data_IF_481570439026
#
_entry.id   IF_481570439026
#
_cell.length_a   1.000
_cell.length_b   1.000
_cell.length_c   1.000
_cell.angle_alpha   90.00
_cell.angle_beta   90.00
_cell.angle_gamma   90.00
#
_symmetry.space_group_name_H-M   'P 1'
#
loop_
_entity.id
_entity.type
_entity.pdbx_description
1 polymer ?
#
# COMPACT_ATOMS: atom_id res chain seq x y z
N UNK A 1 -26.71 -64.97 -61.53
CA UNK A 1 -27.19 -66.17 -61.17
C UNK A 1 -27.60 -66.02 -59.08
N UNK A 2 -28.50 -65.76 -59.24
CA UNK A 2 -29.61 -66.85 -58.96
C UNK A 2 -29.63 -68.55 -58.58
N UNK A 3 -30.11 -69.03 -57.48
CA UNK A 3 -30.44 -70.29 -56.97
C UNK A 3 -30.74 -69.68 -55.06
N UNK A 4 -31.20 -69.94 -54.40
CA UNK A 4 -32.90 -70.87 -53.70
C UNK A 4 -32.14 -72.13 -53.28
N UNK A 5 -32.07 -72.56 -51.91
CA UNK A 5 -34.13 -72.80 -51.16
C UNK A 5 -33.89 -72.76 -50.20
N UNK A 6 -34.54 -72.33 -48.87
CA UNK A 6 -35.93 -72.99 -48.84
C UNK A 6 -36.28 -74.29 -47.63
N UNK A 7 -36.23 -73.83 -46.49
CA UNK A 7 -37.61 -74.85 -45.94
C UNK A 7 -37.43 -74.66 -44.46
N UNK A 8 -38.33 -74.79 -43.54
CA UNK A 8 -38.88 -74.91 -42.00
C UNK A 8 -39.43 -76.11 -41.63
N UNK A 9 -40.29 -76.43 -40.93
CA UNK A 9 -40.47 -76.39 -39.30
C UNK A 9 -40.74 -76.64 -38.42
N UNK A 10 -40.65 -76.51 -36.85
CA UNK A 10 -40.99 -76.84 -35.97
C UNK A 10 -40.81 -78.18 -34.75
N UNK A 11 -40.93 -78.46 -33.48
CA UNK A 11 -41.10 -77.28 -32.56
C UNK A 11 -40.80 -76.92 -31.49
N UNK A 12 -41.72 -76.27 -30.11
CA UNK A 12 -40.93 -75.62 -29.16
C UNK A 12 -40.89 -76.98 -27.95
N UNK A 13 -40.01 -77.01 -27.50
CA UNK A 13 -40.04 -77.24 -25.86
C UNK A 13 -38.95 -76.90 -24.83
N UNK A 14 -39.08 -76.45 -24.00
CA UNK A 14 -38.97 -75.93 -22.48
C UNK A 14 -37.30 -76.23 -22.67
N UNK A 15 -36.46 -74.99 -22.54
CA UNK A 15 -35.26 -75.12 -21.36
C UNK A 15 -35.41 -74.02 -20.74
N UNK A 16 -35.61 -73.67 -19.17
CA UNK A 16 -35.71 -72.63 -18.18
C UNK A 16 -34.15 -71.60 -18.57
N UNK A 17 -34.02 -70.17 -18.77
CA UNK A 17 -32.94 -69.99 -18.37
C UNK A 17 -32.08 -70.17 -17.15
N UNK A 18 -30.99 -70.39 -16.65
CA UNK A 18 -30.53 -70.55 -15.27
C UNK A 18 -30.76 -69.69 -14.72
N UNK A 19 -31.09 -69.76 -13.61
CA UNK A 19 -31.42 -68.70 -12.46
C UNK A 19 -29.56 -67.71 -12.45
N UNK A 20 -29.92 -66.50 -11.94
CA UNK A 20 -28.56 -65.50 -11.86
C UNK A 20 -28.31 -65.87 -11.05
N UNK A 21 -26.68 -66.18 -11.29
CA UNK A 21 -26.18 -66.82 -10.13
C UNK A 21 -25.63 -65.10 -9.50
N UNK A 22 -26.03 -65.13 -7.81
CA UNK A 22 -26.08 -63.94 -7.46
C UNK A 22 -24.86 -64.18 -7.06
N UNK A 23 -23.42 -63.21 -8.10
CA UNK A 23 -22.28 -63.03 -7.43
C UNK A 23 -22.34 -62.12 -6.11
N UNK A 24 -22.51 -62.49 -5.11
CA UNK A 24 -22.31 -61.34 -3.99
C UNK A 24 -20.86 -61.01 -4.38
N UNK A 25 -20.79 -60.10 -5.44
CA UNK A 25 -19.18 -59.13 -5.11
C UNK A 25 -19.93 -57.78 -5.08
N UNK A 26 -18.94 -57.50 -3.99
CA UNK A 26 -19.47 -55.80 -3.22
C UNK A 26 -19.30 -55.40 -4.01
N UNK A 27 -19.75 -54.45 -4.57
CA UNK A 27 -19.88 -53.41 -5.76
C UNK A 27 -18.21 -52.64 -5.62
N UNK A 28 -18.06 -52.84 -6.48
CA UNK A 28 -16.49 -52.12 -6.74
C UNK A 28 -16.23 -51.28 -6.03
N UNK A 29 -15.62 -50.37 -5.14
CA UNK A 29 -15.59 -48.95 -4.26
C UNK A 29 -15.14 -48.01 -5.80
N UNK A 30 -16.68 -47.46 -6.20
CA UNK A 30 -16.57 -46.85 -7.26
C UNK A 30 -16.17 -45.36 -7.22
N UNK A 31 -15.10 -45.17 -7.29
CA UNK A 31 -14.33 -43.26 -6.91
C UNK A 31 -15.24 -42.22 -7.74
N UNK A 32 -15.59 -41.69 -7.45
CA UNK A 32 -17.18 -40.64 -7.49
C UNK A 32 -15.97 -39.44 -8.00
N UNK A 33 -16.04 -38.97 -9.17
CA UNK A 33 -15.10 -37.38 -9.10
C UNK A 33 -16.22 -36.50 -9.33
N UNK A 34 -15.99 -35.31 -7.80
CA UNK A 34 -16.68 -34.10 -8.19
C UNK A 34 -16.27 -32.83 -9.06
N UNK A 35 -16.80 -32.59 -9.86
CA UNK A 35 -16.53 -31.36 -10.81
C UNK A 35 -16.68 -30.21 -10.27
N UNK A 36 -15.57 -28.92 -10.41
CA UNK A 36 -16.26 -27.71 -9.88
C UNK A 36 -17.04 -27.22 -9.93
N UNK A 37 -17.96 -27.60 -11.15
CA UNK A 37 -18.98 -26.95 -11.71
C UNK A 37 -20.62 -27.58 -10.59
N UNK A 38 -20.46 -28.57 -10.22
CA UNK A 38 -21.52 -29.40 -9.27
C UNK A 38 -21.34 -30.47 -9.88
N UNK A 39 -21.54 -31.28 -11.18
CA UNK A 39 -21.50 -32.19 -11.43
C UNK A 39 -20.51 -33.44 -10.81
N UNK A 40 -21.05 -34.43 -10.31
CA UNK A 40 -20.39 -35.87 -9.87
C UNK A 40 -20.81 -37.04 -11.08
N UNK A 41 -19.17 -37.81 -11.41
CA UNK A 41 -19.62 -38.65 -12.19
C UNK A 41 -18.68 -39.93 -11.60
N UNK A 42 -18.85 -41.15 -11.68
CA UNK A 42 -18.30 -42.37 -11.68
C UNK A 42 -17.51 -42.82 -12.41
N UNK A 43 -16.01 -43.51 -12.18
CA UNK A 43 -15.39 -43.39 -12.99
C UNK A 43 -15.99 -44.98 -14.08
N UNK A 44 -15.31 -44.66 -15.17
CA UNK A 44 -15.75 -45.20 -16.26
C UNK A 44 -17.39 -44.54 -17.13
N UNK A 45 -18.12 -43.55 -16.93
CA UNK A 45 -19.50 -43.17 -17.41
C UNK A 45 -18.60 -42.00 -18.64
N UNK A 46 -19.91 -42.05 -19.16
CA UNK A 46 -19.33 -41.03 -20.38
C UNK A 46 -19.24 -39.78 -19.75
N UNK A 47 -18.68 -38.85 -20.16
CA UNK A 47 -18.65 -37.27 -19.72
C UNK A 47 -19.63 -36.42 -20.33
N UNK A 48 -19.45 -34.98 -19.85
CA UNK A 48 -20.97 -34.18 -20.48
C UNK A 48 -20.41 -34.33 -21.56
N UNK A 49 -20.92 -33.42 -22.54
CA UNK A 49 -21.19 -32.94 -23.75
C UNK A 49 -20.11 -31.94 -24.09
N UNK A 50 -19.64 -30.88 -23.11
CA UNK A 50 -19.40 -29.54 -22.84
C UNK A 50 -17.83 -30.10 -22.25
N UNK A 51 -17.59 -31.87 -21.84
CA UNK A 51 -16.22 -31.50 -21.29
C UNK A 51 -15.23 -31.22 -22.12
N UNK A 52 -15.03 -30.82 -23.19
CA UNK A 52 -13.91 -30.56 -23.76
C UNK A 52 -13.59 -29.17 -23.67
N UNK A 53 -14.62 -28.30 -23.31
CA UNK A 53 -14.62 -26.61 -22.89
C UNK A 53 -14.11 -26.46 -21.55
N UNK A 54 -13.77 -27.55 -20.97
CA UNK A 54 -13.24 -27.19 -19.53
C UNK A 54 -11.72 -26.91 -19.40
N UNK A 55 -11.50 -26.11 -20.08
CA UNK A 55 -9.98 -25.52 -20.16
C UNK A 55 -9.78 -25.41 -18.82
N UNK A 56 -7.81 -25.45 -18.62
CA UNK A 56 -7.61 -24.93 -17.18
C UNK A 56 -8.01 -23.45 -17.16
N UNK A 57 -8.53 -22.82 -15.71
CA UNK A 57 -8.23 -22.04 -15.63
C UNK A 57 -7.35 -20.93 -15.79
N UNK A 58 -6.99 -19.85 -15.98
CA UNK A 58 -5.51 -18.59 -15.81
C UNK A 58 -5.95 -18.36 -14.11
N UNK A 59 -4.96 -18.52 -13.09
CA UNK A 59 -5.07 -17.78 -11.98
C UNK A 59 -4.97 -16.22 -12.25
N UNK A 60 -5.68 -15.44 -11.74
CA UNK A 60 -4.91 -13.82 -12.20
C UNK A 60 -3.92 -13.49 -11.55
N UNK A 61 -3.76 -14.19 -10.29
CA UNK A 61 -2.34 -13.53 -9.72
C UNK A 61 -1.17 -14.60 -9.93
N UNK A 62 -1.35 -15.14 -11.18
CA UNK A 62 0.18 -15.24 -12.03
C UNK A 62 -0.10 -15.01 -13.27
N UNK A 63 -0.50 -13.83 -13.45
CA UNK A 63 -0.44 -12.54 -14.40
C UNK A 63 1.41 -12.34 -14.85
N UNK A 64 2.11 -12.62 -15.42
CA UNK A 64 3.18 -12.07 -15.44
C UNK A 64 2.93 -10.33 -15.99
N UNK A 65 4.15 -9.80 -15.03
CA UNK A 65 4.06 -8.11 -14.82
C UNK A 65 5.78 -7.81 -14.88
N UNK A 66 5.42 -6.77 -15.72
CA UNK A 66 6.73 -5.75 -15.86
C UNK A 66 6.65 -4.40 -14.78
N UNK A 67 7.75 -3.75 -14.17
CA UNK A 67 7.08 -2.51 -14.00
C UNK A 67 9.29 -1.73 -13.68
N UNK A 68 8.90 -0.49 -13.18
CA UNK A 68 10.27 0.34 -13.12
C UNK A 68 10.14 0.76 -11.28
N UNK A 69 11.62 0.49 -11.25
CA UNK A 69 12.35 1.14 -10.04
C UNK A 69 12.18 2.89 -10.15
N UNK A 70 11.42 3.52 -9.52
CA UNK A 70 12.04 5.15 -9.64
C UNK A 70 11.40 5.76 -8.18
N UNK A 71 11.89 6.20 -7.35
CA UNK A 71 11.27 6.80 -5.90
C UNK A 71 11.33 8.45 -6.53
N UNK A 72 10.02 9.16 -5.91
CA UNK A 72 9.44 10.15 -6.34
C UNK A 72 10.25 11.13 -5.91
N UNK A 73 11.57 11.20 -5.24
CA UNK A 73 12.42 12.54 -5.07
C UNK A 73 13.27 12.67 -6.57
N UNK A 74 13.03 11.51 -7.53
CA UNK A 74 13.56 11.55 -8.68
C UNK A 74 13.47 12.01 -10.06
N UNK A 75 11.72 12.34 -9.32
CA UNK A 75 11.13 13.17 -10.28
C UNK A 75 11.86 13.98 -11.19
N UNK A 76 11.57 15.08 -12.43
CA UNK A 76 11.99 16.30 -12.49
C UNK A 76 11.24 17.32 -12.21
N UNK A 77 11.70 18.71 -11.62
CA UNK A 77 10.73 19.81 -11.43
C UNK A 77 11.62 20.87 -11.27
N UNK A 78 10.50 22.04 -10.87
CA UNK A 78 11.48 23.16 -10.92
C UNK A 78 11.63 23.46 -9.49
N UNK A 79 11.18 22.75 -8.25
CA UNK A 79 11.91 23.00 -6.73
C UNK A 79 12.64 22.01 -6.25
N UNK A 80 13.77 21.34 -6.70
CA UNK A 80 14.88 20.95 -6.04
C UNK A 80 14.85 19.72 -6.04
N UNK A 81 13.75 19.34 -5.95
CA UNK A 81 13.89 17.33 -5.13
C UNK A 81 12.00 17.34 -6.37
N UNK A 82 11.90 15.66 -7.10
CA UNK A 82 10.89 15.16 -7.68
C UNK A 82 9.59 15.26 -6.19
N UNK A 83 8.03 15.17 -6.66
CA UNK A 83 7.35 15.04 -5.55
C UNK A 83 6.14 14.70 -6.69
N UNK A 84 4.85 14.82 -5.64
CA UNK A 84 3.62 13.81 -5.87
C UNK A 84 2.82 14.75 -6.49
N UNK A 85 3.16 15.53 -7.38
CA UNK A 85 2.39 16.45 -8.57
C UNK A 85 2.44 16.08 -9.86
N UNK A 86 2.43 16.68 -10.76
CA UNK A 86 1.89 16.38 -12.26
C UNK A 86 2.88 15.79 -12.71
N UNK A 87 4.15 15.77 -12.02
CA UNK A 87 5.48 14.39 -13.08
C UNK A 87 5.21 12.90 -12.40
N UNK A 88 4.48 12.81 -11.59
CA UNK A 88 4.10 11.54 -10.75
C UNK A 88 2.68 10.78 -11.67
N UNK A 89 2.00 11.69 -12.06
CA UNK A 89 1.07 11.19 -12.70
C UNK A 89 1.20 11.22 -14.01
N UNK A 90 2.02 12.35 -15.14
CA UNK A 90 2.72 11.71 -16.33
C UNK A 90 3.87 10.49 -16.02
N UNK A 91 4.47 10.51 -15.59
CA UNK A 91 5.11 9.39 -15.11
C UNK A 91 4.30 7.67 -15.20
N UNK A 92 3.05 8.25 -14.51
CA UNK A 92 2.00 6.60 -14.36
C UNK A 92 1.78 6.72 -15.57
N UNK A 93 1.58 7.64 -16.37
CA UNK A 93 1.10 7.37 -18.18
C UNK A 93 1.88 7.05 -19.04
N UNK A 94 3.00 7.12 -18.62
CA UNK A 94 4.35 6.65 -19.40
C UNK A 94 4.58 5.20 -19.11
N UNK A 95 4.36 4.80 -17.78
CA UNK A 95 4.30 3.37 -17.60
C UNK A 95 3.30 2.30 -18.25
N UNK A 96 2.44 3.17 -18.24
CA UNK A 96 1.10 2.53 -18.75
C UNK A 96 1.08 2.44 -20.24
N UNK A 97 1.65 3.62 -21.07
CA UNK A 97 1.70 3.69 -22.74
C UNK A 97 3.33 2.62 -22.76
N UNK A 98 4.17 2.01 -21.58
CA UNK A 98 5.05 1.38 -22.08
C UNK A 98 4.39 -0.43 -21.70
N UNK A 99 3.64 -0.40 -21.33
CA UNK A 99 2.70 -1.96 -21.17
C UNK A 99 3.48 -1.97 -19.63
N UNK A 100 4.05 -1.41 -19.00
CA UNK A 100 4.09 -1.97 -17.46
C UNK A 100 2.91 -2.13 -16.50
N UNK A 101 3.10 -2.44 -15.75
CA UNK A 101 1.71 -2.56 -14.51
C UNK A 101 2.34 -2.48 -12.60
N UNK A 102 3.71 -1.96 -12.87
CA UNK A 102 4.14 -1.99 -11.19
C UNK A 102 4.85 -1.10 -11.23
N UNK A 103 5.18 -0.08 -10.07
CA UNK A 103 5.48 0.96 -9.96
C UNK A 103 6.38 0.57 -8.57
N UNK A 104 7.55 0.54 -8.50
CA UNK A 104 8.15 0.34 -7.32
C UNK A 104 9.32 1.70 -6.91
N UNK A 105 8.64 2.08 -4.98
CA UNK A 105 9.62 2.92 -4.91
C UNK A 105 10.50 2.60 -3.87
N UNK A 106 11.19 3.53 -2.96
CA UNK A 106 11.68 3.35 -1.53
C UNK A 106 10.62 3.54 -0.72
N UNK A 107 11.74 3.08 0.74
CA UNK A 107 10.18 3.68 1.54
C UNK A 107 10.31 5.10 1.61
N UNK A 108 8.96 5.46 2.09
CA UNK A 108 8.63 6.86 2.20
C UNK A 108 8.42 7.66 2.92
N UNK A 109 9.34 7.00 4.15
CA UNK A 109 9.25 7.92 5.56
C UNK A 109 10.11 8.79 5.32
N UNK A 110 9.74 9.67 6.17
CA UNK A 110 10.76 10.91 6.32
C UNK A 110 12.67 10.87 6.67
N UNK A 111 13.31 11.21 5.56
CA UNK A 111 14.72 10.64 5.73
C UNK A 111 15.83 11.25 7.08
N UNK A 112 16.34 10.36 7.30
CA UNK A 112 17.48 10.91 8.17
C UNK A 112 17.57 12.41 7.63
N UNK A 113 18.22 12.98 8.29
CA UNK A 113 19.01 14.40 8.34
C UNK A 113 20.19 14.96 9.54
N UNK A 114 20.55 13.70 10.20
CA UNK A 114 21.72 13.73 11.17
C UNK A 114 22.50 12.63 10.34
N UNK A 115 23.96 12.64 11.49
CA UNK A 115 25.09 11.47 11.56
C UNK A 115 25.51 11.14 10.18
N UNK A 116 25.51 11.74 8.96
CA UNK A 116 25.67 11.62 7.44
C UNK A 116 24.69 11.01 7.31
N UNK A 117 23.58 10.95 7.28
CA UNK A 117 22.48 9.96 6.95
C UNK A 117 21.22 10.52 5.54
N UNK A 118 22.39 11.97 5.63
CA UNK A 118 21.00 12.91 4.59
C UNK A 118 20.28 12.43 3.46
N UNK A 119 19.05 12.61 3.66
CA UNK A 119 18.28 12.00 2.72
C UNK A 119 18.07 10.43 2.12
N UNK A 120 18.76 9.44 3.31
CA UNK A 120 18.55 8.50 2.94
C UNK A 120 17.13 7.52 3.59
N UNK A 121 16.49 6.90 2.66
CA UNK A 121 15.21 6.55 3.33
C UNK A 121 15.30 5.28 4.01
N UNK A 122 16.37 4.79 4.14
CA UNK A 122 16.81 3.68 5.15
C UNK A 122 16.60 3.88 6.33
N UNK A 123 17.06 5.27 6.56
CA UNK A 123 17.54 5.75 7.87
C UNK A 123 15.87 6.73 8.52
N UNK A 124 15.15 6.41 8.40
CA UNK A 124 13.80 7.09 8.56
C UNK A 124 13.87 7.41 9.86
N UNK A 125 12.89 8.70 10.61
CA UNK A 125 12.56 9.08 11.58
C UNK A 125 11.48 8.78 12.25
N UNK A 126 10.91 8.17 11.36
CA UNK A 126 9.37 7.64 11.71
C UNK A 126 8.93 5.88 10.47
N UNK A 127 8.50 5.21 10.80
CA UNK A 127 8.28 4.43 10.29
C UNK A 127 7.30 4.29 8.99
N UNK A 128 6.08 5.22 9.85
CA UNK A 128 5.34 5.18 9.44
C UNK A 128 4.25 6.43 8.36
N UNK A 129 5.16 7.36 9.02
CA UNK A 129 4.67 8.87 8.25
C UNK A 129 5.36 8.89 7.40
N UNK A 130 4.63 9.86 6.30
CA UNK A 130 5.49 10.20 4.65
C UNK A 130 6.29 11.15 5.30
N UNK A 131 7.59 11.35 4.21
CA UNK A 131 8.55 12.60 3.80
C UNK A 131 7.24 13.91 3.02
N UNK A 132 7.62 15.02 4.17
CA UNK A 132 6.38 15.98 3.57
C UNK A 132 7.72 16.59 2.56
N UNK A 133 8.70 16.48 2.29
CA UNK A 133 9.68 16.97 0.94
C UNK A 133 9.22 16.79 -0.23
N UNK A 134 7.83 15.37 -0.04
CA UNK A 134 7.20 14.79 -1.19
C UNK A 134 5.86 15.46 -1.85
N UNK A 135 5.64 16.74 -0.41
CA UNK A 135 4.37 17.42 -0.79
C UNK A 135 4.41 18.35 -2.02
N UNK A 136 3.64 18.20 -3.23
CA UNK A 136 3.65 18.79 -4.12
C UNK A 136 3.04 20.48 -3.99
N UNK A 137 4.15 21.68 -4.53
CA UNK A 137 3.47 23.07 -4.22
C UNK A 137 2.22 23.40 -4.64
N UNK A 138 2.39 22.70 -6.42
CA UNK A 138 1.56 23.37 -7.55
C UNK A 138 0.00 22.55 -6.71
N UNK A 139 -0.32 21.55 -6.19
CA UNK A 139 -1.01 21.24 -5.57
C UNK A 139 -1.54 21.38 -3.95
N UNK A 140 -0.63 22.25 -3.62
CA UNK A 140 -1.18 22.85 -2.72
C UNK A 140 -1.81 24.58 -2.64
N UNK A 141 -1.52 24.94 -3.89
CA UNK A 141 -1.93 25.78 -4.81
C UNK A 141 -3.08 25.60 -5.51
N UNK A 142 -3.49 24.76 -5.62
CA UNK A 142 -4.90 24.22 -6.84
C UNK A 142 -5.60 23.52 -5.17
N UNK A 143 -4.98 23.35 -4.53
CA UNK A 143 -6.09 22.88 -2.82
C UNK A 143 -6.58 24.13 -1.91
N UNK A 144 -5.73 25.56 -2.83
CA UNK A 144 -5.93 27.16 -2.11
C UNK A 144 -5.54 27.07 -0.34
N UNK A 145 -4.20 26.55 -0.16
CA UNK A 145 -3.57 26.57 0.78
C UNK A 145 -1.99 27.23 0.29
N UNK A 146 -1.90 27.24 -0.44
CA UNK A 146 -0.44 28.55 -1.14
C UNK A 146 -1.36 29.31 -2.16
N UNK A 147 -0.92 30.40 -2.27
CA UNK A 147 -0.99 31.14 -3.66
C UNK A 147 0.09 31.03 -4.84
N UNK A 148 0.20 31.17 -5.98
CA UNK A 148 0.98 31.46 -6.49
C UNK A 148 2.45 32.16 -6.93
N UNK A 149 1.89 32.96 -5.85
CA UNK A 149 3.38 34.33 -6.00
C UNK A 149 4.01 33.77 -4.45
N UNK A 150 3.77 32.66 -3.66
CA UNK A 150 4.75 32.39 -2.72
C UNK A 150 5.25 31.17 -3.24
N UNK A 151 5.06 30.91 -4.45
CA UNK A 151 5.86 29.51 -5.29
C UNK A 151 7.48 29.96 -5.02
N UNK A 152 8.24 29.52 -4.96
CA UNK A 152 9.79 29.64 -5.09
C UNK A 152 9.95 29.68 -6.33
N UNK A 153 10.92 30.32 -6.75
CA UNK A 153 11.60 30.80 -7.91
C UNK A 153 12.41 29.24 -8.91
N UNK A 154 11.90 28.71 -9.70
CA UNK A 154 12.75 27.12 -10.04
C UNK A 154 14.51 27.11 -9.79
N UNK A 155 14.62 26.49 -8.85
CA UNK A 155 16.42 26.28 -9.18
C UNK A 155 16.38 24.90 -9.89
N UNK A 156 17.49 25.43 -10.52
CA UNK A 156 18.33 24.84 -11.78
C UNK A 156 19.24 23.47 -10.76
N UNK A 157 18.75 22.78 -10.32
CA UNK A 157 19.52 21.46 -9.98
C UNK A 157 19.29 20.14 -10.87
N UNK A 158 20.39 19.35 -11.27
CA UNK A 158 20.10 17.86 -11.72
C UNK A 158 20.23 17.32 -10.33
N UNK A 159 20.55 17.54 -9.35
CA UNK A 159 20.42 16.65 -8.19
C UNK A 159 19.72 16.91 -6.88
N UNK A 160 19.24 16.24 -6.07
CA UNK A 160 18.59 16.69 -5.01
C UNK A 160 19.69 16.95 -3.96
N UNK A 161 19.97 18.28 -3.38
CA UNK A 161 20.27 18.57 -1.97
C UNK A 161 19.24 18.74 -1.03
N UNK A 162 19.37 17.77 0.47
CA UNK A 162 17.86 17.70 0.87
C UNK A 162 18.43 18.59 1.84
N UNK A 163 19.47 18.82 2.52
CA UNK A 163 19.51 20.18 3.47
C UNK A 163 19.09 21.70 3.04
N UNK A 164 19.17 22.33 1.87
CA UNK A 164 18.73 23.40 1.17
C UNK A 164 17.64 22.96 0.49
N UNK A 165 16.65 21.64 0.12
CA UNK A 165 15.56 22.20 -0.27
C UNK A 165 14.87 22.05 0.93
N UNK A 166 15.05 21.30 2.30
CA UNK A 166 14.19 21.83 3.44
C UNK A 166 14.11 23.02 3.70
N UNK A 167 15.24 23.73 3.61
CA UNK A 167 15.17 25.11 4.15
C UNK A 167 14.33 26.18 3.47
N UNK A 168 14.08 25.12 2.06
CA UNK A 168 13.05 25.81 0.87
C UNK A 168 11.72 25.76 1.51
N UNK A 169 11.53 24.17 1.10
CA UNK A 169 9.94 23.61 1.54
C UNK A 169 9.74 23.72 2.50
N UNK A 170 10.05 23.39 3.44
CA UNK A 170 9.24 23.23 4.88
C UNK A 170 8.55 24.05 5.36
N UNK A 171 9.24 25.67 5.51
CA UNK A 171 8.36 26.44 5.89
C UNK A 171 7.10 27.13 4.88
N UNK A 172 7.13 26.53 3.39
CA UNK A 172 5.95 26.26 2.58
C UNK A 172 4.59 25.31 2.97
N UNK A 173 5.29 24.18 3.50
CA UNK A 173 4.35 23.49 3.64
C UNK A 173 3.96 23.19 5.01
N UNK A 174 4.79 24.18 6.29
CA UNK A 174 4.17 24.30 7.21
C UNK A 174 3.32 25.62 7.38
N UNK A 175 3.08 26.20 6.46
CA UNK A 175 2.17 27.55 6.20
C UNK A 175 1.31 27.14 5.79
N UNK A 176 1.46 26.38 4.36
CA UNK A 176 0.06 25.43 4.12
C UNK A 176 -0.60 24.54 5.07
N UNK A 177 -0.20 24.13 6.40
CA UNK A 177 -0.26 23.07 6.80
C UNK A 177 -1.22 23.71 7.70
N UNK A 178 -0.47 25.00 8.37
CA UNK A 178 -1.58 25.72 9.15
C UNK A 178 -2.56 26.75 8.93
N UNK A 179 -2.67 27.06 7.01
CA UNK A 179 -3.60 27.46 6.94
C UNK A 179 -4.72 26.61 6.65
N UNK A 180 -4.61 25.49 6.78
CA UNK A 180 -5.60 23.91 6.26
C UNK A 180 -5.87 24.17 8.03
N UNK A 181 -5.10 23.90 9.21
CA UNK A 181 -5.79 23.98 10.71
C UNK A 181 -6.64 24.78 10.90
N UNK A 182 -6.18 26.34 10.14
CA UNK A 182 -6.98 27.33 10.56
C UNK A 182 -8.65 27.56 9.48
N UNK A 183 -8.46 26.67 8.51
CA UNK A 183 -9.96 26.95 7.40
C UNK A 183 -10.86 26.01 7.82
N UNK A 184 -11.97 26.40 7.28
CA UNK A 184 -13.12 25.89 7.34
C UNK A 184 -13.71 25.31 6.33
N UNK A 185 -14.23 24.08 6.30
CA UNK A 185 -14.76 23.61 4.63
C UNK A 185 -14.18 22.15 4.57
N UNK A 186 -14.39 21.71 3.33
CA UNK A 186 -14.11 20.27 3.07
C UNK A 186 -13.03 19.61 2.94
N UNK A 187 -11.68 20.32 3.37
CA UNK A 187 -10.38 20.17 3.48
C UNK A 187 -10.53 19.64 5.26
N UNK A 188 -10.75 21.06 5.83
CA UNK A 188 -10.81 20.66 7.12
C UNK A 188 -11.44 19.68 7.97
N UNK A 189 -12.84 19.50 7.51
CA UNK A 189 -13.14 17.96 8.07
C UNK A 189 -12.64 16.63 7.40
N UNK A 190 -11.74 16.82 6.18
CA UNK A 190 -11.04 15.65 6.07
C UNK A 190 -9.86 15.08 6.58
N UNK A 191 -9.01 16.13 6.99
CA UNK A 191 -8.03 16.23 8.40
C UNK A 191 -8.33 16.03 9.71
N UNK A 192 -9.67 16.08 10.15
CA UNK A 192 -10.20 15.74 11.22
C UNK A 192 -10.61 14.39 11.08
N UNK A 193 -11.42 13.73 9.89
CA UNK A 193 -11.82 12.53 9.81
C UNK A 193 -10.32 11.61 9.62
N UNK A 194 -9.58 11.81 8.87
CA UNK A 194 -8.00 11.63 8.67
C UNK A 194 -6.70 11.39 10.80
N UNK A 195 -7.10 12.84 11.28
CA UNK A 195 -6.72 12.32 12.51
C UNK A 195 -7.79 11.61 13.40
N UNK A 196 -8.94 11.40 13.43
CA UNK A 196 -9.65 10.60 14.29
C UNK A 196 -9.66 9.43 13.62
N UNK A 197 -9.16 8.78 12.72
CA UNK A 197 -9.14 7.62 12.14
C UNK A 197 -8.64 6.61 13.04
N UNK A 198 -9.10 5.34 13.90
CA UNK A 198 -8.10 4.67 14.96
C UNK A 198 -7.10 3.62 14.37
N UNK A 199 -7.05 4.21 12.69
CA UNK A 199 -5.63 3.35 12.18
C UNK A 199 -4.44 4.11 12.08
N UNK A 200 -4.99 5.36 11.60
CA UNK A 200 -3.64 6.84 11.71
C UNK A 200 -3.51 6.88 12.95
N UNK A 201 -4.53 7.50 14.12
CA UNK A 201 -4.14 8.23 15.35
C UNK A 201 -3.06 7.19 16.35
N UNK A 202 -3.46 5.38 15.61
CA UNK A 202 -2.45 4.82 16.54
C UNK A 202 -0.96 4.98 16.18
N UNK A 203 -0.65 5.47 15.33
CA UNK A 203 0.42 5.83 15.05
C UNK A 203 0.71 7.42 14.99
N UNK A 204 -0.30 7.78 14.78
CA UNK A 204 0.04 9.35 14.51
C UNK A 204 0.22 10.72 15.51
N UNK A 205 -0.60 10.23 16.28
CA UNK A 205 -0.46 11.03 17.88
C UNK A 205 1.15 11.04 18.48
N UNK A 206 1.37 9.58 18.66
CA UNK A 206 3.02 9.56 18.88
C UNK A 206 3.91 9.99 18.07
N UNK A 207 3.79 10.25 17.09
CA UNK A 207 4.87 10.54 15.94
C UNK A 207 4.98 12.15 15.76
N UNK A 208 3.59 12.58 16.20
CA UNK A 208 3.75 14.47 16.47
C UNK A 208 4.30 14.21 17.99
N UNK A 209 3.84 13.72 19.15
CA UNK A 209 4.11 14.02 20.37
C UNK A 209 5.95 14.34 19.94
N UNK A 210 6.29 12.74 19.45
CA UNK A 210 7.44 12.81 19.37
C UNK A 210 8.44 13.45 18.74
N UNK A 211 7.81 14.54 17.67
CA UNK A 211 7.94 15.25 16.93
C UNK A 211 8.51 16.77 18.05
N UNK A 212 7.51 17.28 18.36
CA UNK A 212 7.39 18.12 19.69
C UNK A 212 8.03 18.21 20.60
N UNK A 213 8.61 16.90 21.65
CA UNK A 213 9.32 16.82 21.93
C UNK A 213 10.85 16.85 21.73
N UNK A 214 10.99 16.37 20.64
CA UNK A 214 12.58 16.45 19.98
C UNK A 214 13.05 17.82 19.30
N UNK A 215 12.06 18.66 19.11
CA UNK A 215 11.87 20.20 18.80
C UNK A 215 12.21 20.71 19.62
N UNK A 216 11.71 20.60 20.94
CA UNK A 216 12.13 21.09 22.38
C UNK A 216 13.51 20.79 23.00
N UNK A 217 13.56 19.66 22.76
CA UNK A 217 15.17 19.14 23.28
C UNK A 217 15.81 18.59 21.95
N UNK A 218 16.92 19.24 22.62
CA UNK A 218 17.98 19.07 21.53
C UNK A 218 18.98 18.26 21.87
N UNK A 219 18.69 16.43 21.97
CA UNK A 219 19.30 15.62 22.38
C UNK A 219 19.52 14.79 21.65
N UNK A 220 20.62 14.14 21.25
CA UNK A 220 21.00 13.16 20.90
C UNK A 220 19.85 12.11 20.50
N UNK A 221 19.06 11.55 21.27
CA UNK A 221 18.22 10.69 21.35
C UNK A 221 17.12 10.99 22.87
N UNK A 222 16.27 10.19 22.77
CA UNK A 222 14.69 9.91 23.70
C UNK A 222 15.36 9.41 25.03
N UNK A 223 16.33 8.81 24.89
CA UNK A 223 16.97 8.32 26.05
C UNK A 223 17.37 9.54 27.14
N UNK A 224 18.01 10.21 26.67
CA UNK A 224 18.31 11.33 27.40
C UNK A 224 17.26 12.28 27.14
N UNK A 225 16.02 12.38 27.39
CA UNK A 225 14.81 13.07 27.53
C UNK A 225 14.79 12.93 29.22
N UNK A 226 14.32 13.98 29.75
CA UNK A 226 14.02 14.05 31.55
C UNK A 226 12.85 12.55 31.50
N UNK A 227 13.11 11.95 32.64
CA UNK A 227 12.33 10.79 33.11
C UNK A 227 11.14 10.82 32.51
N UNK A 228 10.03 11.82 32.93
CA UNK A 228 8.89 12.01 32.61
C UNK A 228 8.38 11.76 31.13
N UNK A 229 8.80 12.43 30.46
CA UNK A 229 8.72 12.47 29.04
C UNK A 229 9.46 11.21 28.48
N UNK A 230 10.47 10.69 28.53
CA UNK A 230 11.28 9.32 28.19
C UNK A 230 10.37 8.24 28.52
N UNK A 231 9.78 8.41 29.80
CA UNK A 231 8.60 7.24 30.41
C UNK A 231 7.52 7.26 30.16
N UNK A 232 6.46 8.58 29.26
CA UNK A 232 5.24 8.59 29.00
C UNK A 232 4.84 8.97 29.42
N UNK A 233 5.12 9.89 31.07
CA UNK A 233 4.19 10.18 31.94
C UNK A 233 2.85 11.23 31.63
N UNK A 234 1.48 10.37 31.61
CA UNK A 234 0.67 11.09 31.49
C UNK A 234 0.33 12.58 31.41
N UNK A 235 0.74 13.59 32.54
CA UNK A 235 0.43 14.67 32.88
C UNK A 235 1.73 15.42 31.66
N UNK A 236 3.33 14.82 31.87
CA UNK A 236 4.14 15.62 31.00
C UNK A 236 3.51 15.96 29.49
N UNK A 237 2.98 14.77 29.26
CA UNK A 237 2.33 14.81 28.00
C UNK A 237 1.13 15.66 27.78
N UNK A 238 0.30 15.82 28.38
CA UNK A 238 -1.01 17.06 28.22
C UNK A 238 -0.27 18.32 28.60
N UNK A 239 0.96 18.34 29.06
CA UNK A 239 2.00 19.63 29.51
C UNK A 239 2.70 20.15 28.11
N UNK A 240 3.28 18.83 26.92
CA UNK A 240 3.67 19.21 26.31
C UNK A 240 2.57 19.55 24.78
N UNK A 241 1.27 18.87 25.32
CA UNK A 241 0.22 19.47 24.05
C UNK A 241 -0.30 20.41 24.20
N UNK A 242 -0.40 21.21 25.79
CA UNK A 242 -0.33 22.45 26.08
C UNK A 242 0.26 23.42 25.71
N UNK A 243 2.01 23.09 25.45
CA UNK A 243 2.74 23.86 25.33
C UNK A 243 3.51 24.16 23.60
N UNK A 244 2.93 22.90 22.76
CA UNK A 244 3.49 22.40 21.66
C UNK A 244 2.31 22.45 20.77
N UNK A 245 1.19 22.97 21.05
CA UNK A 245 -0.07 22.40 20.58
C UNK A 245 -0.15 22.93 19.10
N UNK A 246 0.48 24.31 18.41
CA UNK A 246 0.18 24.32 17.28
C UNK A 246 1.10 23.67 16.34
N UNK A 247 2.35 22.99 17.08
CA UNK A 247 3.24 22.10 16.57
C UNK A 247 2.86 21.45 15.97
N UNK A 248 2.08 20.40 17.34
CA UNK A 248 1.25 19.28 16.71
C UNK A 248 0.22 19.08 16.04
N UNK A 249 -0.67 20.35 15.89
CA UNK A 249 -1.81 20.39 14.81
C UNK A 249 -0.82 20.34 13.56
N UNK A 250 0.09 21.34 13.12
CA UNK A 250 0.54 21.53 11.83
C UNK A 250 1.56 20.08 11.81
N UNK A 251 2.01 19.45 12.53
CA UNK A 251 2.52 18.22 11.68
C UNK A 251 1.75 17.09 11.22
N UNK A 252 0.09 17.42 11.99
CA UNK A 252 -0.54 16.07 11.60
C UNK A 252 -1.45 16.73 10.52
N UNK A 253 -1.24 17.88 10.37
CA UNK A 253 -1.80 18.44 8.91
C UNK A 253 -0.76 18.37 7.74
N UNK A 254 0.76 18.21 8.09
CA UNK A 254 1.80 18.10 7.06
C UNK A 254 1.86 16.71 6.97
N UNK A 255 0.69 15.55 7.32
CA UNK A 255 1.20 14.36 7.24
C UNK A 255 0.12 13.88 6.95
N UNK A 256 -1.87 14.55 6.97
CA UNK A 256 -2.47 14.78 6.14
C UNK A 256 -2.52 14.98 4.42
N UNK A 257 -1.91 16.28 4.84
CA UNK A 257 -1.57 16.38 3.09
C UNK A 257 -0.49 15.77 2.48
N UNK A 258 0.30 15.17 2.67
CA UNK A 258 0.97 14.04 1.94
C UNK A 258 0.19 12.68 2.10
N UNK A 259 -0.57 12.65 3.04
CA UNK A 259 -1.63 11.19 2.42
C UNK A 259 -2.25 11.44 1.23
N UNK A 260 -3.09 12.84 1.47
CA UNK A 260 -4.23 13.12 0.34
C UNK A 260 -3.33 13.15 -0.72
N UNK A 261 -2.15 14.24 -0.81
CA UNK A 261 -1.85 13.73 -2.21
C UNK A 261 -0.83 12.07 -3.01
N UNK A 262 -0.68 11.46 -1.83
CA UNK A 262 -0.46 10.20 -2.19
C UNK A 262 -1.70 9.18 -2.73
N UNK A 263 -2.27 9.47 -1.98
CA UNK A 263 -3.78 8.78 -2.54
C UNK A 263 -4.26 9.03 -3.58
N UNK A 264 -3.75 10.21 -4.43
CA UNK A 264 -4.47 11.08 -5.07
C UNK A 264 -3.47 10.45 -6.42
N UNK A 265 -1.95 10.04 -5.79
CA UNK A 265 -1.13 9.53 -7.46
C UNK A 265 -1.39 7.79 -7.16
N UNK A 266 -1.81 7.46 -6.21
CA UNK A 266 -2.30 5.64 -6.27
C UNK A 266 -3.56 5.52 -6.56
N UNK A 267 -4.40 6.60 -6.25
CA UNK A 267 -5.90 5.61 -7.13
C UNK A 267 -5.76 6.19 -8.71
N UNK A 268 -5.00 6.98 -8.81
CA UNK A 268 -4.76 7.20 -10.87
C UNK A 268 -3.66 6.10 -11.02
N UNK A 269 -2.67 5.75 -10.47
CA UNK A 269 -2.10 4.59 -10.84
C UNK A 269 -2.62 3.43 -10.63
N UNK A 270 -3.10 3.09 -10.05
CA UNK A 270 -4.91 1.87 -9.99
C UNK A 270 -5.58 2.19 -11.72
N UNK A 271 -6.03 3.31 -11.61
CA UNK A 271 -6.81 3.71 -12.75
C UNK A 271 -6.64 3.09 -14.31
N UNK A 272 -5.21 3.52 -14.16
CA UNK A 272 -4.01 2.89 -15.42
C UNK A 272 -3.43 1.53 -15.24
N UNK A 273 -4.06 0.48 -14.17
CA UNK A 273 -3.72 -0.65 -14.26
C UNK A 273 -1.89 -1.05 -13.54
N UNK A 274 -1.78 0.04 -13.04
CA UNK A 274 -0.40 0.04 -12.19
C UNK A 274 -0.36 0.13 -10.70
N UNK A 275 0.72 -1.39 -9.96
CA UNK A 275 0.27 -1.28 -8.74
C UNK A 275 1.65 -0.91 -8.53
N UNK A 276 1.43 -0.02 -7.22
CA UNK A 276 2.57 0.20 -6.59
C UNK A 276 3.08 -0.50 -5.50
N UNK A 277 4.70 -0.71 -5.60
CA UNK A 277 5.47 -1.65 -4.64
C UNK A 277 6.04 -1.05 -3.79
N UNK A 278 5.64 -0.49 -1.91
CA UNK A 278 6.66 -0.74 -1.50
C UNK A 278 7.57 -0.53 -1.54
N UNK A 279 8.48 -0.59 0.17
CA UNK A 279 9.58 -0.73 0.27
C UNK A 279 9.75 -0.63 2.09
N UNK A 280 9.92 -1.57 2.91
CA UNK A 280 10.09 -1.53 4.29
C UNK A 280 11.07 -2.26 5.07
N UNK A 281 11.51 -1.34 5.34
CA UNK A 281 12.61 -1.99 6.32
C UNK A 281 12.34 -3.22 7.33
N UNK A 282 13.16 -3.84 7.59
CA UNK A 282 12.82 -4.92 8.57
C UNK A 282 12.75 -4.08 10.08
N UNK A 283 14.11 -3.09 10.24
CA UNK A 283 13.90 -2.78 11.61
C UNK A 283 13.82 -1.47 11.71
N UNK A 284 13.58 -0.54 12.42
CA UNK A 284 13.19 0.53 12.72
C UNK A 284 14.24 1.41 13.65
N UNK A 285 14.32 2.63 12.81
CA UNK A 285 15.25 3.47 14.02
C UNK A 285 15.33 3.45 15.58
N UNK A 286 16.67 3.77 16.47
CA UNK A 286 16.07 3.35 17.73
C UNK A 286 15.42 5.32 18.22
N UNK A 287 16.09 5.99 17.81
CA UNK A 287 15.10 7.27 17.83
C UNK A 287 14.34 7.82 17.34
N UNK A 288 13.24 7.48 17.09
CA UNK A 288 12.37 7.04 17.19
C UNK A 288 10.93 7.06 17.47
N UNK A 289 9.42 7.51 16.82
CA UNK A 289 8.12 7.35 17.63
C UNK A 289 8.03 5.99 17.90
N UNK A 290 8.75 5.14 17.38
CA UNK A 290 8.15 3.79 16.78
C UNK A 290 8.72 2.90 18.12
N UNK A 291 9.85 3.14 18.33
CA UNK A 291 10.90 2.73 19.43
C UNK A 291 10.25 3.63 21.58
N UNK A 292 10.11 5.38 21.38
CA UNK A 292 10.05 5.49 22.64
C UNK A 292 8.41 5.28 22.56
N UNK A 293 7.66 5.08 21.97
CA UNK A 293 5.86 4.62 22.43
C UNK A 293 5.56 3.26 22.11
N UNK A 294 6.85 2.42 21.96
CA UNK A 294 6.08 0.97 22.32
C UNK A 294 7.61 0.22 22.99
N UNK A 295 8.40 0.78 23.84
CA UNK A 295 9.17 0.09 24.31
C UNK A 295 9.25 -1.53 24.72
N UNK A 296 8.14 -1.63 24.92
CA UNK A 296 7.72 -3.21 25.25
C UNK A 296 7.89 -4.24 24.42
N UNK A 297 8.28 -3.62 22.88
CA UNK A 297 8.23 -4.31 21.78
C UNK A 297 9.30 -4.77 21.50
N UNK A 298 10.57 -4.25 22.12
CA UNK A 298 12.11 -3.97 21.66
C UNK A 298 12.72 -4.40 22.72
N UNK A 299 13.91 -4.91 22.79
CA UNK A 299 15.04 -5.53 23.82
C UNK A 299 15.57 -4.33 23.92
N UNK A 300 15.65 -3.57 25.23
CA UNK A 300 16.37 -2.12 25.79
C UNK A 300 17.00 -3.01 27.01
N UNK A 301 17.50 -2.08 27.30
CA UNK A 301 19.01 -2.18 28.27
C UNK A 301 18.26 -1.27 29.02
#
# INVERSE_FOLDING_TARGET
MSICSLLSPFPASLYSPPNPVRSNSAAPNRVRVHFKNGGSLLAGEDLPLDYESWHPKRDLRSRRRAGILLHPTSFPGPYGVGDLGPQAFHFVDWLHDAGCSLWQVLPLVPPGRRSNEDGSPYSGQDANCGNTLLISLEELVKDGLLSKDELPKPIDTDRVNFDAIADVKDPLVAEAAKRLVSSSGELKNQLEEFRKDPKIAGWLEDAAYFAAIDDTLNTISWYDWPESLKNRHLVALEEIYQSKKEFIDTFIAEQFLFQRQWQKVHDYARTKGVSIMGDMPIYVGYHSADVWANKKQFLLV
#
